data_IF_626773724508
#
_entry.id   IF_626773724508
#
_cell.length_a   1.000
_cell.length_b   1.000
_cell.length_c   1.000
_cell.angle_alpha   90.00
_cell.angle_beta   90.00
_cell.angle_gamma   90.00
#
_symmetry.space_group_name_H-M   'P 1'
#
loop_
_entity.id
_entity.type
_entity.pdbx_description
1 polymer ?
#
# COMPACT_ATOMS: atom_id res chain seq x y z
N UNK A 1 5.40 15.58 -16.14
CA UNK A 1 4.94 14.61 -16.42
C UNK A 1 3.85 15.18 -15.27
N UNK A 2 2.50 15.56 -15.04
CA UNK A 2 1.78 15.19 -14.13
C UNK A 2 0.67 14.23 -14.21
N UNK A 3 0.96 13.69 -13.01
CA UNK A 3 0.42 12.41 -12.08
C UNK A 3 -1.26 12.98 -11.70
N UNK A 4 -2.27 12.75 -11.85
CA UNK A 4 -3.38 13.01 -11.47
C UNK A 4 -3.52 11.86 -10.31
N UNK A 5 -3.44 11.79 -9.28
CA UNK A 5 -3.67 10.75 -8.41
C UNK A 5 -5.12 10.61 -8.00
N UNK A 6 -5.65 9.56 -8.13
CA UNK A 6 -7.03 9.51 -7.21
C UNK A 6 -7.09 8.37 -6.75
N UNK A 7 -6.30 6.93 -5.78
CA UNK A 7 -6.73 5.96 -5.72
C UNK A 7 -6.64 5.84 -4.21
N UNK A 8 -7.59 4.85 -3.35
CA UNK A 8 -7.28 4.87 -2.17
C UNK A 8 -6.52 3.11 -1.90
N UNK A 9 -5.51 3.37 -2.84
CA UNK A 9 -4.78 1.62 -3.20
C UNK A 9 -5.76 0.43 -4.18
N UNK A 10 -4.68 -0.40 -3.16
CA UNK A 10 -5.40 -1.65 -3.80
C UNK A 10 -4.01 -2.89 -3.83
N UNK A 11 -4.34 -3.73 -4.90
CA UNK A 11 -3.46 -4.85 -5.16
C UNK A 11 -2.01 -4.20 -4.82
N UNK A 12 -1.07 -4.59 -4.10
CA UNK A 12 0.69 -4.12 -3.90
C UNK A 12 1.45 -4.55 -5.29
N UNK A 13 1.17 -5.84 -5.96
CA UNK A 13 1.72 -6.24 -7.24
C UNK A 13 1.46 -5.13 -8.29
N UNK A 14 0.35 -4.60 -8.45
CA UNK A 14 -0.05 -3.78 -9.55
C UNK A 14 0.51 -2.34 -8.71
N UNK A 15 0.17 -1.66 -7.94
CA UNK A 15 0.57 -0.22 -7.56
C UNK A 15 2.08 -0.47 -7.41
N UNK A 16 2.70 -1.65 -7.19
CA UNK A 16 4.33 -1.65 -7.04
C UNK A 16 5.02 -1.46 -8.39
N UNK A 17 4.09 -2.09 -9.23
CA UNK A 17 4.65 -2.30 -10.67
C UNK A 17 4.13 -0.30 -11.38
N UNK A 18 3.09 -0.18 -10.93
CA UNK A 18 2.94 1.45 -11.65
C UNK A 18 3.93 2.33 -10.72
N UNK A 19 4.34 2.16 -9.42
CA UNK A 19 5.60 3.08 -8.69
C UNK A 19 6.63 2.54 -9.53
N UNK A 20 7.32 1.57 -9.86
CA UNK A 20 8.57 1.31 -10.54
C UNK A 20 8.21 1.96 -12.06
N UNK A 21 7.20 1.99 -12.97
CA UNK A 21 7.31 2.96 -14.01
C UNK A 21 7.33 4.53 -13.81
N UNK A 22 6.66 5.00 -12.52
CA UNK A 22 6.94 6.21 -11.95
C UNK A 22 8.93 6.79 -11.94
N UNK A 23 8.92 5.75 -11.04
CA UNK A 23 10.60 6.16 -10.65
C UNK A 23 11.41 5.97 -12.15
N UNK A 24 10.99 5.41 -12.96
CA UNK A 24 12.04 4.99 -14.06
C UNK A 24 11.45 6.67 -15.09
N UNK A 25 10.41 6.76 -15.31
CA UNK A 25 10.37 7.96 -15.85
C UNK A 25 11.10 9.28 -15.23
N UNK A 26 10.90 9.09 -13.79
CA UNK A 26 11.28 10.62 -13.00
C UNK A 26 12.92 10.11 -13.09
N UNK A 27 13.58 9.04 -12.47
CA UNK A 27 15.44 9.01 -12.63
C UNK A 27 15.89 8.33 -13.34
N UNK A 28 15.71 7.79 -14.73
CA UNK A 28 16.04 7.06 -15.74
C UNK A 28 15.95 8.14 -16.54
N UNK A 29 14.81 8.50 -17.21
CA UNK A 29 14.86 9.18 -18.23
C UNK A 29 14.70 10.53 -17.60
N UNK A 30 14.82 10.97 -16.93
CA UNK A 30 14.71 12.30 -16.32
C UNK A 30 13.63 13.34 -16.58
N UNK A 31 12.53 13.42 -16.88
CA UNK A 31 11.62 13.74 -16.90
C UNK A 31 10.74 14.33 -15.28
N UNK A 32 10.46 15.40 -15.50
CA UNK A 32 10.30 16.25 -14.26
C UNK A 32 8.64 15.73 -14.28
N UNK A 33 8.26 14.74 -12.85
CA UNK A 33 7.20 14.46 -12.84
C UNK A 33 6.74 15.38 -11.03
N UNK A 34 5.01 15.43 -11.24
CA UNK A 34 4.37 15.80 -10.17
C UNK A 34 3.30 15.46 -10.09
N UNK A 35 2.93 14.75 -8.72
CA UNK A 35 2.02 14.13 -8.59
C UNK A 35 0.52 15.17 -7.79
N UNK A 36 -0.25 15.24 -8.29
CA UNK A 36 -1.37 15.60 -7.93
C UNK A 36 -2.31 15.50 -7.48
N UNK A 37 -2.93 15.73 -6.31
CA UNK A 37 -3.85 14.95 -4.86
C UNK A 37 -5.31 15.14 -4.54
N UNK A 38 -5.82 15.29 -5.59
CA UNK A 38 -7.07 16.17 -5.25
C UNK A 38 -8.17 15.69 -4.00
N UNK A 39 -8.00 14.16 -4.03
CA UNK A 39 -9.29 13.41 -3.25
C UNK A 39 -7.88 12.29 -2.43
N UNK A 40 -7.72 11.67 -3.15
CA UNK A 40 -6.87 10.84 -2.18
C UNK A 40 -5.97 9.65 -3.24
N UNK A 41 -4.80 10.00 -2.39
CA UNK A 41 -3.70 8.82 -2.47
C UNK A 41 -3.36 7.97 -1.57
N UNK A 42 -4.03 7.26 -1.01
CA UNK A 42 -3.22 6.41 -0.02
C UNK A 42 -3.16 5.06 -0.37
N UNK A 43 -2.61 4.31 0.97
CA UNK A 43 -1.80 2.93 0.25
C UNK A 43 -1.36 3.10 -1.01
N UNK A 44 -1.25 2.53 -1.91
CA UNK A 44 -1.10 2.07 -3.26
C UNK A 44 -1.40 3.23 -3.96
N UNK A 45 -1.97 4.19 -3.42
CA UNK A 45 -1.80 5.01 -4.31
C UNK A 45 -0.99 6.22 -4.13
N UNK A 46 -1.13 6.51 -3.24
CA UNK A 46 0.91 7.50 -2.20
C UNK A 46 1.80 6.21 -2.58
N UNK A 47 1.72 5.40 -3.16
CA UNK A 47 3.36 4.44 -3.12
C UNK A 47 3.73 4.72 -4.70
N UNK A 48 2.34 5.28 -5.64
CA UNK A 48 2.83 5.92 -6.76
C UNK A 48 3.19 7.39 -6.61
N UNK A 49 2.46 7.92 -5.73
CA UNK A 49 2.82 9.66 -5.57
C UNK A 49 4.06 9.53 -5.03
N UNK A 50 4.66 8.84 -4.56
CA UNK A 50 5.91 8.62 -2.93
C UNK A 50 7.21 8.72 -4.39
N UNK A 51 6.63 8.27 -5.45
CA UNK A 51 7.82 8.35 -6.39
C UNK A 51 7.87 9.25 -6.81
N UNK A 52 6.67 10.50 -7.24
CA UNK A 52 7.12 11.71 -7.89
C UNK A 52 8.35 12.54 -7.63
N UNK A 53 8.92 13.88 -8.25
CA UNK A 53 9.61 14.26 -7.49
C UNK A 53 9.38 15.74 -6.63
N UNK A 54 7.31 16.21 -7.25
CA UNK A 54 6.91 16.86 -6.39
C UNK A 54 5.18 16.45 -6.19
N UNK A 55 4.86 16.08 -4.88
CA UNK A 55 3.52 16.13 -4.47
C UNK A 55 2.87 17.11 -4.05
N UNK A 56 1.90 17.44 -4.43
CA UNK A 56 1.18 18.61 -4.04
C UNK A 56 -0.42 17.59 -3.46
N UNK A 57 -0.83 18.14 -2.90
CA UNK A 57 -2.53 17.32 -2.25
C UNK A 57 -3.62 18.91 -2.10
N UNK A 58 -4.48 19.21 -2.31
CA UNK A 58 -5.66 19.28 -1.60
C UNK A 58 -6.04 19.17 0.00
N UNK A 59 -6.15 20.77 0.29
CA UNK A 59 -6.08 20.27 1.56
C UNK A 59 -6.83 19.13 2.50
N UNK A 60 -7.98 18.81 1.99
CA UNK A 60 -8.62 17.63 2.54
C UNK A 60 -8.71 16.50 1.99
N UNK A 61 -7.31 16.33 1.47
CA UNK A 61 -6.85 14.84 0.42
C UNK A 61 -7.16 14.04 1.24
N UNK A 62 -7.18 12.84 1.21
CA UNK A 62 -6.39 11.94 2.05
C UNK A 62 -5.38 10.96 1.59
N UNK A 63 -4.25 11.47 2.16
CA UNK A 63 -2.75 11.21 1.71
C UNK A 63 -2.06 9.59 2.90
N UNK A 64 -1.47 9.10 2.70
CA UNK A 64 -0.87 8.06 3.46
C UNK A 64 -0.91 6.77 3.18
N UNK A 65 -1.77 6.17 4.40
CA UNK A 65 -2.01 4.98 4.68
C UNK A 65 -1.07 3.68 4.05
N UNK A 66 0.43 4.22 4.64
CA UNK A 66 1.46 3.44 4.02
C UNK A 66 1.88 2.13 5.29
N UNK A 67 0.60 1.10 4.92
CA UNK A 67 0.60 0.12 5.54
C UNK A 67 0.05 -1.57 4.42
N UNK A 68 0.09 -2.41 4.72
CA UNK A 68 -0.61 -3.62 4.32
C UNK A 68 -1.39 -4.17 5.22
N UNK A 69 -2.56 -4.67 4.60
CA UNK A 69 -3.75 -5.59 5.19
C UNK A 69 -3.95 -7.15 4.65
N UNK A 70 -4.58 -8.00 5.03
CA UNK A 70 -5.02 -9.27 4.32
C UNK A 70 -6.10 -9.17 5.22
N UNK A 71 -7.33 -9.28 4.65
CA UNK A 71 -9.05 -9.00 4.96
C UNK A 71 -9.64 -10.67 4.18
N UNK A 72 -10.64 -11.04 4.64
CA UNK A 72 -11.20 -12.16 4.17
C UNK A 72 -12.02 -12.95 5.43
N UNK A 73 -13.09 -13.41 4.90
CA UNK A 73 -14.08 -14.33 5.42
C UNK A 73 -13.55 -15.37 5.50
N UNK A 74 -13.69 -16.86 6.80
CA UNK A 74 -13.05 -17.97 6.96
C UNK A 74 -14.92 -18.54 7.59
N UNK A 75 -15.86 -19.18 6.02
CA UNK A 75 -16.25 -20.12 6.53
C UNK A 75 -16.32 -21.48 6.57
N UNK A 76 -14.94 -22.02 7.27
CA UNK A 76 -15.06 -23.31 7.67
C UNK A 76 -15.80 -23.83 8.60
N UNK A 77 -15.98 -23.53 9.96
CA UNK A 77 -16.74 -23.88 10.70
C UNK A 77 -18.72 -23.94 10.64
N UNK A 78 -18.53 -22.50 10.06
CA UNK A 78 -19.92 -22.16 9.04
C UNK A 78 -20.50 -23.66 8.23
N UNK A 79 -19.23 -23.94 7.11
CA UNK A 79 -19.89 -25.38 5.90
C UNK A 79 -19.99 -26.86 6.99
N UNK A 80 -19.21 -27.08 7.83
CA UNK A 80 -18.79 -28.10 9.10
C UNK A 80 -20.37 -27.89 9.96
N UNK A 81 -20.35 -27.13 10.24
CA UNK A 81 -21.88 -27.50 10.73
C UNK A 81 -23.35 -27.81 10.06
N UNK A 82 -23.00 -27.09 8.66
CA UNK A 82 -23.66 -27.62 7.57
C UNK A 82 -23.74 -28.94 6.69
N UNK A 83 -22.19 -29.81 7.38
CA UNK A 83 -22.53 -31.14 6.54
C UNK A 83 -21.42 -30.61 5.17
N UNK A 84 -21.27 -29.07 5.15
CA UNK A 84 -20.54 -28.70 3.74
C UNK A 84 -18.74 -29.48 3.69
N UNK A 85 -18.74 -30.01 3.29
CA UNK A 85 -17.08 -30.62 2.84
C UNK A 85 -15.93 -30.21 2.12
N UNK A 86 -15.13 -28.84 2.20
CA UNK A 86 -14.29 -28.21 1.15
C UNK A 86 -13.54 -29.69 0.44
N UNK A 87 -13.39 -29.49 -0.85
CA UNK A 87 -12.67 -30.35 -1.45
C UNK A 87 -11.48 -29.54 -1.78
N UNK A 88 -10.37 -29.43 -1.13
CA UNK A 88 -8.89 -28.66 -1.49
C UNK A 88 -7.87 -29.61 -1.54
N UNK A 89 -7.53 -29.46 -2.70
CA UNK A 89 -6.20 -30.48 -3.17
C UNK A 89 -4.98 -29.74 -3.27
N UNK A 90 -3.74 -29.92 -2.84
CA UNK A 90 -2.49 -29.43 -2.91
C UNK A 90 -1.10 -29.95 -3.37
N UNK A 91 -0.57 -29.72 -4.09
CA UNK A 91 0.42 -29.51 -4.44
C UNK A 91 1.96 -29.22 -3.81
N UNK A 92 3.02 -29.52 -3.24
CA UNK A 92 4.27 -29.17 -2.71
C UNK A 92 3.82 -28.84 -1.23
N UNK A 93 5.00 -29.09 -0.30
CA UNK A 93 4.43 -29.67 1.09
C UNK A 93 4.34 -27.89 1.51
N UNK A 94 4.43 -26.75 0.93
CA UNK A 94 4.72 -25.27 1.68
C UNK A 94 3.68 -24.75 0.93
N UNK A 95 2.50 -25.51 0.12
CA UNK A 95 1.58 -24.42 -0.56
C UNK A 95 0.20 -25.24 0.25
N UNK A 96 0.75 -24.18 0.73
CA UNK A 96 -0.79 -23.67 2.42
C UNK A 96 -1.42 -22.45 2.56
N UNK A 97 -2.17 -22.11 1.59
CA UNK A 97 -2.78 -20.69 1.21
C UNK A 97 -4.15 -20.74 2.11
N UNK A 98 -4.37 -19.78 2.88
CA UNK A 98 -5.25 -18.91 3.91
C UNK A 98 -6.69 -19.21 2.54
N UNK A 99 -7.60 -19.90 2.71
CA UNK A 99 -8.88 -20.04 1.95
C UNK A 99 -9.75 -19.79 2.51
N UNK A 100 -10.60 -19.44 2.01
CA UNK A 100 -12.52 -18.95 2.89
C UNK A 100 -13.17 -20.06 3.00
N UNK A 101 -12.86 -21.53 3.50
CA UNK A 101 -13.24 -22.44 3.66
C UNK A 101 -12.03 -23.75 4.16
N UNK A 102 -10.59 -23.58 4.05
CA UNK A 102 -9.50 -24.19 4.57
C UNK A 102 -10.07 -23.86 5.96
N UNK A 103 -9.69 -24.82 7.31
CA UNK A 103 -8.53 -24.78 8.66
C UNK A 103 -7.79 -23.70 8.73
N UNK A 104 -7.98 -23.02 9.49
CA UNK A 104 -6.87 -22.32 10.09
C UNK A 104 -5.67 -22.29 10.84
N UNK A 105 -4.62 -22.47 10.74
CA UNK A 105 -3.94 -22.75 12.14
C UNK A 105 -2.95 -21.59 12.69
N UNK A 106 -2.77 -21.48 13.74
CA UNK A 106 -1.59 -20.63 14.29
C UNK A 106 -0.45 -20.61 13.68
N UNK A 107 0.42 -21.27 13.04
CA UNK A 107 1.28 -21.40 12.02
C UNK A 107 1.05 -20.56 10.85
N UNK A 108 -0.52 -21.00 10.14
CA UNK A 108 -0.71 -20.66 8.93
C UNK A 108 -0.71 -18.90 9.12
N UNK A 109 -1.43 -18.26 10.47
CA UNK A 109 -1.64 -16.90 10.57
C UNK A 109 -0.48 -16.14 11.09
N UNK A 110 0.77 -17.07 11.85
CA UNK A 110 2.32 -16.38 11.93
C UNK A 110 2.44 -16.20 10.61
N UNK A 111 2.72 -17.57 10.07
CA UNK A 111 3.57 -17.45 8.22
C UNK A 111 2.87 -16.15 7.30
N UNK A 112 1.73 -15.76 7.49
CA UNK A 112 1.00 -14.77 6.64
C UNK A 112 1.37 -13.89 7.38
N UNK A 113 1.48 -13.62 8.71
CA UNK A 113 1.66 -12.04 9.44
C UNK A 113 3.02 -12.12 8.82
N UNK A 114 4.34 -12.79 9.46
CA UNK A 114 5.55 -12.82 8.96
C UNK A 114 5.31 -11.80 7.47
N UNK A 115 4.92 -12.68 6.37
CA UNK A 115 4.76 -12.61 4.61
C UNK A 115 4.33 -10.72 4.88
N UNK A 116 3.34 -10.30 5.39
CA UNK A 116 2.74 -9.11 5.80
C UNK A 116 3.78 -7.98 6.30
N UNK A 117 4.59 -8.02 7.22
CA UNK A 117 5.46 -7.45 7.87
C UNK A 117 6.61 -7.59 6.68
N UNK A 118 7.23 -8.04 5.80
CA UNK A 118 8.05 -8.45 4.60
C UNK A 118 7.45 -7.20 3.91
N UNK A 119 6.47 -7.26 3.22
CA UNK A 119 5.48 -6.36 2.29
C UNK A 119 5.33 -4.97 2.76
N UNK A 120 5.03 -5.07 4.18
CA UNK A 120 5.39 -3.59 4.70
C UNK A 120 6.83 -2.47 4.81
N UNK A 121 7.24 -3.59 5.54
CA UNK A 121 9.03 -3.15 5.03
C UNK A 121 9.40 -3.18 3.80
N UNK A 122 9.12 -3.65 2.83
CA UNK A 122 9.24 -3.31 0.93
C UNK A 122 8.54 -1.61 0.83
N UNK A 123 7.22 -1.32 1.53
CA UNK A 123 6.69 -0.31 1.16
C UNK A 123 7.55 0.81 1.62
N UNK A 124 7.50 0.37 3.19
CA UNK A 124 8.55 1.27 3.67
C UNK A 124 9.86 2.18 2.48
N UNK A 125 10.23 1.05 2.43
CA UNK A 125 11.57 1.47 1.92
C UNK A 125 11.67 1.99 0.88
N UNK A 126 10.20 1.86 -0.02
CA UNK A 126 10.08 2.11 -1.18
C UNK A 126 9.71 3.94 -1.09
N UNK A 127 8.65 4.03 0.03
CA UNK A 127 8.58 5.32 0.53
C UNK A 127 9.91 6.14 0.69
N UNK A 128 10.24 5.60 1.25
CA UNK A 128 12.03 6.61 1.77
C UNK A 128 12.76 6.38 0.03
N UNK A 129 12.97 5.83 -0.84
CA UNK A 129 13.63 5.80 -1.59
C UNK A 129 13.22 6.85 -2.71
N UNK A 130 11.52 7.48 -2.58
CA UNK A 130 11.06 8.61 -3.38
C UNK A 130 10.98 9.70 -2.46
N UNK A 131 11.29 9.87 -0.91
CA UNK A 131 10.78 10.66 -0.29
C UNK A 131 12.11 10.76 0.75
N UNK A 132 13.50 10.82 0.70
CA UNK A 132 14.12 10.32 1.78
C UNK A 132 14.46 11.39 3.09
N UNK A 133 13.57 12.74 2.90
CA UNK A 133 13.42 13.24 4.40
C UNK A 133 12.85 12.76 4.96
N UNK A 134 11.83 11.09 4.68
CA UNK A 134 11.05 10.70 5.77
C UNK A 134 11.63 9.56 6.59
N UNK A 135 12.77 9.55 5.76
CA UNK A 135 13.81 8.44 6.77
C UNK A 135 13.60 8.38 8.51
N UNK A 136 13.85 9.42 8.75
CA UNK A 136 13.92 9.76 10.15
C UNK A 136 12.17 9.92 11.22
N UNK A 137 11.50 10.36 10.01
CA UNK A 137 9.78 10.29 11.05
C UNK A 137 8.95 8.51 10.02
N UNK A 138 9.47 7.59 9.55
CA UNK A 138 8.91 7.01 8.62
C UNK A 138 7.99 5.84 9.84
N UNK A 139 8.54 5.74 11.24
CA UNK A 139 7.55 5.19 11.62
C UNK A 139 6.25 5.97 11.90
N UNK A 140 6.74 7.41 11.73
CA UNK A 140 5.23 8.06 12.46
C UNK A 140 4.32 8.05 10.97
N UNK A 141 4.64 8.23 9.93
CA UNK A 141 3.83 8.34 8.58
C UNK A 141 3.86 6.98 8.10
N UNK A 142 4.41 5.80 8.36
CA UNK A 142 3.98 4.46 7.74
C UNK A 142 3.96 3.60 9.03
N UNK A 143 2.69 3.89 9.44
CA UNK A 143 1.70 3.13 10.54
C UNK A 143 0.58 2.52 10.24
N UNK A 144 0.20 3.36 8.73
CA UNK A 144 -1.18 2.79 8.54
C UNK A 144 -1.80 3.93 7.94
N UNK A 145 -1.72 4.77 9.18
CA UNK A 145 -2.94 5.91 9.50
C UNK A 145 -2.75 6.85 7.93
N UNK A 146 -3.97 7.53 7.62
CA UNK A 146 -4.40 8.13 6.82
C UNK A 146 -4.34 9.86 7.95
N UNK A 147 -3.73 10.75 6.25
CA UNK A 147 -3.27 12.36 6.62
C UNK A 147 -4.42 12.88 5.94
N UNK A 148 -4.80 13.99 6.40
CA UNK A 148 -5.18 15.45 5.54
C UNK A 148 -4.47 15.62 4.79
N UNK A 149 -4.28 16.64 4.04
CA UNK A 149 -2.86 17.21 2.63
C UNK A 149 -2.44 18.29 3.29
N UNK A 150 -3.38 19.07 4.96
CA UNK A 150 -2.77 19.84 5.42
C UNK A 150 -1.82 19.74 6.37
N UNK A 151 -2.10 17.92 7.36
CA UNK A 151 -1.21 17.16 8.30
C UNK A 151 -0.01 16.75 7.32
N UNK A 152 -0.48 16.18 6.14
CA UNK A 152 1.04 15.33 5.48
C UNK A 152 1.93 16.55 4.90
N UNK A 153 1.70 17.47 4.78
CA UNK A 153 2.75 18.59 4.18
C UNK A 153 3.53 18.96 5.67
N UNK A 154 3.11 18.91 6.91
CA UNK A 154 3.89 18.97 8.12
C UNK A 154 4.32 17.86 8.44
N UNK A 155 3.99 16.77 8.08
CA UNK A 155 4.83 15.57 8.65
C UNK A 155 5.82 14.93 7.15
N UNK A 156 5.44 16.09 5.99
CA UNK A 156 6.48 15.69 4.63
C UNK A 156 5.66 14.93 3.84
N UNK A 157 5.30 14.09 3.75
CA UNK A 157 4.34 13.23 3.00
C UNK A 157 3.76 13.76 1.49
N UNK A 158 3.92 15.15 2.02
CA UNK A 158 3.84 16.08 0.44
C UNK A 158 4.55 17.23 0.64
N UNK A 159 4.34 17.68 -0.49
CA UNK A 159 5.45 18.94 -0.94
C UNK A 159 4.74 20.66 -0.74
N UNK A 160 3.05 20.60 -0.69
CA UNK A 160 2.70 21.55 -0.89
C UNK A 160 1.45 21.45 -0.84
N UNK A 161 0.06 22.04 0.04
CA UNK A 161 -1.35 22.47 -0.25
C UNK A 161 -1.99 22.79 -1.17
N UNK A 162 -2.41 22.10 -1.92
CA UNK A 162 -2.80 23.19 -3.67
C UNK A 162 -3.76 21.85 -4.22
N UNK A 163 -4.64 22.66 -4.94
CA UNK A 163 -5.79 21.97 -6.14
C UNK A 163 -4.53 21.31 -7.59
N UNK A 164 -4.89 20.99 -8.45
CA UNK A 164 -4.57 20.88 -9.21
C UNK A 164 -4.72 21.65 -10.70
N UNK A 165 -5.88 22.77 -10.49
CA UNK A 165 -5.86 23.55 -11.40
C UNK A 165 -5.38 25.06 -10.85
#
# INVERSE_FOLDING_TARGET
>A
VILSVNSPGGSVASYGLASAQIERLANVVGITTTACVDRYAASGGYMIASQAHRIVAAPFASVGSVGVIMEGLNFHDLAKRYGVQPMILKAGNEKNPLTTFGSVSKQDLKHETERLEKVHDAFRQLVVRGRPELADKLDEVANGNVFLGLEAVELGLVDAVMTSD
#
